data_IF_823655982179
#
_entry.id   IF_823655982179
#
_cell.length_a   1.000
_cell.length_b   1.000
_cell.length_c   1.000
_cell.angle_alpha   90.00
_cell.angle_beta   90.00
_cell.angle_gamma   90.00
#
_symmetry.space_group_name_H-M   'P 1'
#
loop_
_entity.id
_entity.type
_entity.pdbx_description
1 polymer ?
#
# COMPACT_ATOMS: atom_id res chain seq x y z
N UNK A 1 15.71 1.48 13.37
CA UNK A 1 15.17 0.25 13.18
C UNK A 1 13.38 1.12 12.70
N UNK A 2 13.39 0.74 11.65
CA UNK A 2 11.64 1.37 11.07
C UNK A 2 10.57 -0.17 11.05
N UNK A 3 10.05 -0.04 12.60
CA UNK A 3 8.87 -0.41 13.38
C UNK A 3 8.39 -0.65 12.28
N UNK A 4 7.47 -1.49 11.22
CA UNK A 4 6.69 -1.58 10.07
C UNK A 4 5.36 -2.39 11.32
N UNK A 5 5.15 -1.28 11.99
CA UNK A 5 3.72 -1.27 12.37
C UNK A 5 2.93 -2.20 11.14
N UNK A 6 2.24 -3.51 11.36
CA UNK A 6 1.51 -4.13 10.83
C UNK A 6 0.42 -2.92 10.00
N UNK A 7 0.18 -1.68 10.27
CA UNK A 7 0.17 -0.53 9.70
C UNK A 7 1.21 0.12 8.66
N UNK A 8 1.23 -0.61 7.53
CA UNK A 8 1.39 0.21 6.45
C UNK A 8 0.67 0.75 5.79
N UNK A 9 -0.25 1.94 6.26
CA UNK A 9 -1.63 2.30 5.80
C UNK A 9 -1.93 2.45 4.82
N UNK A 10 -2.49 2.14 3.82
CA UNK A 10 -2.28 3.06 2.24
C UNK A 10 -3.45 4.42 2.85
N UNK A 11 -3.22 5.04 3.88
CA UNK A 11 -3.65 6.12 4.00
C UNK A 11 -2.26 7.21 4.30
N UNK A 12 -1.39 6.74 4.34
CA UNK A 12 -0.10 7.27 4.91
C UNK A 12 0.72 7.30 2.91
N UNK A 13 0.73 6.54 2.25
CA UNK A 13 0.77 5.95 0.88
C UNK A 13 0.16 7.39 -0.15
N UNK A 14 -1.20 7.51 0.39
CA UNK A 14 -2.12 8.32 -0.01
C UNK A 14 -1.91 10.25 0.12
N UNK A 15 -1.37 10.25 0.95
CA UNK A 15 -1.19 11.11 1.73
C UNK A 15 0.44 11.86 1.12
N UNK A 16 1.39 11.04 0.88
CA UNK A 16 2.36 11.58 0.09
C UNK A 16 2.27 11.37 -1.36
N UNK A 17 1.43 10.75 -1.77
CA UNK A 17 1.06 11.40 -3.36
C UNK A 17 0.57 12.74 -3.37
N UNK A 18 -0.20 13.03 -2.43
CA UNK A 18 -1.20 14.23 -2.83
C UNK A 18 0.18 15.83 -2.48
N UNK A 19 0.70 15.83 -1.19
CA UNK A 19 2.30 16.14 -1.43
C UNK A 19 2.72 16.72 -2.98
N UNK A 20 2.84 16.18 -4.10
CA UNK A 20 2.99 16.47 -5.54
C UNK A 20 1.65 16.28 -6.50
N UNK A 21 0.53 15.75 -6.12
CA UNK A 21 -0.53 15.69 -7.17
C UNK A 21 -1.96 15.71 -6.31
N UNK A 22 -2.39 17.22 -5.45
CA UNK A 22 -3.31 17.39 -4.46
C UNK A 22 -4.60 17.01 -5.19
N UNK A 23 -4.51 17.04 -6.35
CA UNK A 23 -5.73 16.62 -7.41
C UNK A 23 -6.04 15.12 -7.28
N UNK A 24 -5.00 13.87 -6.69
CA UNK A 24 -5.41 13.14 -6.63
C UNK A 24 -6.97 12.39 -5.97
N UNK A 25 -7.73 11.52 -6.86
CA UNK A 25 -8.45 10.82 -6.02
C UNK A 25 -8.65 9.41 -5.36
N UNK A 26 -8.41 10.09 -3.71
CA UNK A 26 -8.19 9.28 -3.26
C UNK A 26 -9.16 8.02 -3.29
N UNK A 27 -10.47 7.86 -3.23
CA UNK A 27 -11.11 6.76 -3.53
C UNK A 27 -10.89 5.79 -4.64
N UNK A 28 -9.88 6.20 -5.76
CA UNK A 28 -9.51 5.42 -6.85
C UNK A 28 -8.08 4.62 -6.17
N UNK A 29 -7.08 5.14 -5.37
CA UNK A 29 -6.04 4.51 -4.99
C UNK A 29 -6.45 3.18 -4.00
N UNK A 30 -7.54 3.53 -3.12
CA UNK A 30 -8.49 2.93 -1.64
C UNK A 30 -8.60 1.73 -2.76
N UNK A 31 -9.44 1.99 -4.12
CA UNK A 31 -10.35 0.81 -4.66
C UNK A 31 -9.06 -0.62 -5.05
N UNK A 32 -7.82 0.24 -5.91
CA UNK A 32 -6.86 -0.82 -6.14
C UNK A 32 -5.84 -1.19 -5.23
N UNK A 33 -6.01 -0.76 -3.74
CA UNK A 33 -5.77 -1.22 -2.73
C UNK A 33 -6.43 -2.30 -2.38
N UNK A 34 -7.70 -2.15 -2.38
CA UNK A 34 -8.86 -3.25 -1.30
C UNK A 34 -8.83 -4.32 -2.88
N UNK A 35 -8.76 -4.64 -4.34
CA UNK A 35 -8.46 -5.31 -5.02
C UNK A 35 -7.43 -6.04 -5.14
N UNK A 36 -6.40 -5.50 -4.97
CA UNK A 36 -4.94 -5.93 -4.49
C UNK A 36 -4.78 -6.99 -3.36
N UNK A 37 -5.27 -6.06 -2.26
CA UNK A 37 -5.37 -7.08 -1.40
C UNK A 37 -6.70 -8.31 -0.78
N UNK A 38 -7.63 -7.88 -1.71
CA UNK A 38 -8.40 -9.34 -2.34
C UNK A 38 -7.94 -10.17 -3.08
N UNK A 39 -6.47 -9.81 -4.17
CA UNK A 39 -6.11 -10.95 -4.35
C UNK A 39 -5.23 -11.77 -3.97
N UNK A 40 -4.15 -11.22 -2.99
CA UNK A 40 -3.01 -11.25 -1.72
C UNK A 40 -4.11 -11.99 -0.67
N UNK A 41 -5.14 -12.27 -0.42
CA UNK A 41 -5.61 -12.38 1.04
C UNK A 41 -5.03 -13.39 1.94
N UNK A 42 -4.82 -14.84 0.84
CA UNK A 42 -4.44 -15.93 1.27
C UNK A 42 -2.46 -16.33 0.72
N UNK A 43 -2.30 -14.92 0.06
CA UNK A 43 -0.61 -15.25 -0.29
C UNK A 43 0.48 -14.55 0.24
N UNK A 44 1.26 -15.25 0.85
CA UNK A 44 2.45 -15.11 1.79
C UNK A 44 4.04 -14.85 1.09
N UNK A 45 4.72 -13.94 1.01
CA UNK A 45 5.85 -14.40 1.11
C UNK A 45 6.60 -15.39 1.35
N UNK A 46 7.95 -16.05 0.54
CA UNK A 46 8.74 -16.75 1.03
C UNK A 46 9.37 -16.51 2.73
N UNK A 47 9.24 -14.97 3.23
CA UNK A 47 9.14 -14.51 4.44
C UNK A 47 8.23 -15.22 5.69
N UNK A 48 6.85 -15.58 5.21
CA UNK A 48 6.05 -16.07 6.14
C UNK A 48 4.77 -14.75 6.09
N UNK A 49 5.50 -12.86 5.78
CA UNK A 49 4.81 -11.82 5.32
C UNK A 49 3.51 -12.36 4.84
N UNK A 50 2.37 -10.94 4.89
CA UNK A 50 1.63 -11.04 3.57
C UNK A 50 2.06 -10.50 2.74
N UNK A 51 1.78 -11.42 1.36
CA UNK A 51 1.99 -10.66 0.02
C UNK A 51 2.02 -9.09 -0.09
N UNK A 52 0.79 -8.72 0.94
CA UNK A 52 -0.01 -7.55 0.17
C UNK A 52 1.44 -5.98 0.79
N UNK A 53 2.28 -6.78 1.53
CA UNK A 53 3.11 -5.27 1.95
C UNK A 53 3.96 -5.27 1.08
N UNK A 54 4.26 -5.88 -0.29
CA UNK A 54 5.24 -5.92 -1.16
C UNK A 54 4.73 -5.03 -2.01
N UNK A 55 3.00 -5.02 -3.05
CA UNK A 55 3.00 -4.33 -3.80
C UNK A 55 2.76 -2.49 -2.95
N UNK A 56 2.45 -2.60 -1.92
CA UNK A 56 2.18 -1.62 -1.04
C UNK A 56 4.08 -0.74 -0.70
N UNK A 57 5.01 -1.38 -0.70
CA UNK A 57 6.33 -1.08 -0.67
C UNK A 57 6.39 -0.57 -1.96
N UNK A 58 6.49 -1.01 -3.06
CA UNK A 58 6.63 -0.81 -4.51
C UNK A 58 5.41 0.54 -5.00
N UNK A 59 4.78 0.69 -4.52
CA UNK A 59 3.67 2.24 -4.54
C UNK A 59 4.50 3.54 -4.25
N UNK A 60 5.15 2.85 -2.67
CA UNK A 60 5.75 4.42 -2.15
C UNK A 60 7.32 4.39 -2.56
N UNK A 61 7.79 3.55 -3.46
CA UNK A 61 9.16 3.94 -3.78
C UNK A 61 8.53 5.03 -5.44
N UNK A 62 7.70 4.59 -5.99
CA UNK A 62 7.44 5.66 -7.40
C UNK A 62 6.37 6.99 -6.68
N UNK A 63 5.45 6.60 -5.13
CA UNK A 63 5.00 7.97 -4.86
C UNK A 63 6.53 8.95 -4.29
#
# INVERSE_FOLDING_TARGET
MVRVSEKTDIDELIEKIKEYHPAVEDSLIKKAYQMAQACHLNQKRRSGEPYIAHPIGVAYIIA
#
